data_IF_977639846243
#
_entry.id   IF_977639846243
#
_cell.length_a   1.000
_cell.length_b   1.000
_cell.length_c   1.000
_cell.angle_alpha   90.00
_cell.angle_beta   90.00
_cell.angle_gamma   90.00
#
_symmetry.space_group_name_H-M   'P 1'
#
loop_
_entity.id
_entity.type
_entity.pdbx_description
1 polymer ?
#
# COMPACT_ATOMS: atom_id res chain seq x y z
N UNK A 1 -7.11 17.71 15.06
CA UNK A 1 -5.98 17.43 14.20
C UNK A 1 -5.01 17.11 14.18
N UNK A 2 -4.41 15.67 14.47
CA UNK A 2 -3.22 14.98 14.07
C UNK A 2 -2.26 15.67 13.88
N UNK A 3 -1.26 15.94 13.44
CA UNK A 3 -0.34 15.82 12.78
C UNK A 3 0.18 15.31 11.61
N UNK A 4 0.02 13.87 11.82
CA UNK A 4 -0.40 12.89 11.27
C UNK A 4 -1.31 12.70 10.04
N UNK A 5 -2.55 12.99 10.82
CA UNK A 5 -3.37 13.08 9.79
C UNK A 5 -3.49 13.93 9.09
N UNK A 6 -2.74 15.01 8.71
CA UNK A 6 -3.04 16.56 7.93
C UNK A 6 -1.77 16.33 7.34
N UNK A 7 -0.41 15.55 7.54
CA UNK A 7 0.61 14.67 6.56
C UNK A 7 -0.44 13.94 5.51
N UNK A 8 -1.11 12.74 6.12
CA UNK A 8 -2.10 12.10 5.24
C UNK A 8 -3.00 12.63 4.19
N UNK A 9 -3.25 13.81 4.62
CA UNK A 9 -4.48 14.53 3.90
C UNK A 9 -3.67 15.27 2.67
N UNK A 10 -2.86 15.61 2.89
CA UNK A 10 -1.35 16.21 2.36
C UNK A 10 -1.01 15.55 1.21
N UNK A 11 -0.58 14.31 2.02
CA UNK A 11 -0.26 13.20 0.71
C UNK A 11 -1.31 12.86 -0.15
N UNK A 12 -2.43 12.94 0.41
CA UNK A 12 -3.45 12.14 -0.60
C UNK A 12 -4.01 13.26 -2.13
N UNK A 13 -3.75 14.56 -1.76
CA UNK A 13 -3.95 15.43 -2.31
C UNK A 13 -2.68 15.77 -3.63
N UNK A 14 -1.36 15.38 -2.88
CA UNK A 14 -0.27 15.71 -4.06
C UNK A 14 -0.16 14.11 -4.91
N UNK A 15 -0.82 13.68 -4.24
CA UNK A 15 -1.06 12.13 -5.48
C UNK A 15 -1.73 12.54 -6.51
N UNK A 16 -2.67 13.29 -6.23
CA UNK A 16 -3.69 13.69 -7.20
C UNK A 16 -3.03 15.11 -8.26
N UNK A 17 -2.33 15.39 -7.86
CA UNK A 17 -1.69 16.51 -8.36
C UNK A 17 -0.45 16.24 -8.93
N UNK A 18 0.32 15.07 -8.50
CA UNK A 18 1.06 14.63 -9.11
C UNK A 18 0.43 13.03 -10.46
N UNK A 19 -0.26 13.13 -10.47
CA UNK A 19 -1.03 12.09 -11.51
C UNK A 19 -1.30 12.72 -12.17
N UNK A 20 -2.36 14.21 -12.20
CA UNK A 20 -2.47 15.25 -13.17
C UNK A 20 -1.16 15.72 -13.93
N UNK A 21 -0.42 16.22 -13.26
CA UNK A 21 1.00 17.26 -14.09
C UNK A 21 1.73 15.63 -14.39
N UNK A 22 1.70 14.31 -14.64
CA UNK A 22 2.45 13.31 -15.15
C UNK A 22 2.09 13.57 -16.65
N UNK A 23 0.64 13.81 -16.26
CA UNK A 23 -0.32 13.62 -17.72
C UNK A 23 0.21 14.89 -18.89
N UNK A 24 0.61 16.11 -17.83
CA UNK A 24 0.51 17.24 -18.52
C UNK A 24 2.12 17.33 -19.83
N UNK A 25 2.22 18.23 -20.44
CA UNK A 25 3.11 18.78 -20.83
C UNK A 25 4.53 19.10 -20.54
N UNK A 26 5.53 19.20 -21.66
CA UNK A 26 7.00 19.50 -20.34
C UNK A 26 6.93 21.03 -20.20
N UNK A 27 7.10 21.53 -18.96
CA UNK A 27 7.75 21.08 -18.00
C UNK A 27 7.19 19.87 -16.75
N UNK A 28 6.11 20.68 -16.79
CA UNK A 28 4.95 20.29 -15.82
C UNK A 28 5.10 18.57 -15.73
N UNK A 29 5.14 17.80 -16.29
CA UNK A 29 5.57 16.29 -16.25
C UNK A 29 6.38 15.90 -15.29
N UNK A 30 7.76 16.61 -15.88
CA UNK A 30 8.73 16.46 -14.75
C UNK A 30 8.71 16.79 -13.36
N UNK A 31 7.89 17.88 -13.55
CA UNK A 31 7.57 18.28 -11.62
C UNK A 31 6.30 16.93 -10.82
N UNK A 32 5.43 16.64 -11.87
CA UNK A 32 4.79 15.80 -11.29
C UNK A 32 5.74 14.30 -11.18
N UNK A 33 6.36 13.65 -11.91
CA UNK A 33 7.59 13.08 -11.83
C UNK A 33 8.16 13.07 -10.14
N UNK A 34 9.01 14.30 -10.42
CA UNK A 34 9.63 14.67 -9.13
C UNK A 34 8.66 14.47 -7.37
N UNK A 35 7.35 14.09 -7.84
CA UNK A 35 6.71 14.19 -6.33
C UNK A 35 6.19 12.97 -6.26
N UNK A 36 6.16 11.84 -7.17
CA UNK A 36 6.34 10.74 -6.55
C UNK A 36 7.06 10.37 -5.44
N UNK A 37 8.54 10.31 -5.78
CA UNK A 37 9.21 9.94 -4.47
C UNK A 37 8.82 10.93 -3.29
N UNK A 38 8.38 12.01 -3.49
CA UNK A 38 8.28 13.48 -2.43
C UNK A 38 6.57 12.56 -1.81
N UNK A 39 5.66 11.91 -2.72
CA UNK A 39 4.42 11.09 -1.81
C UNK A 39 4.56 10.19 -0.68
N UNK A 40 5.60 9.28 -1.72
CA UNK A 40 6.29 8.29 -0.40
C UNK A 40 6.98 8.49 0.67
N UNK A 41 7.51 9.77 0.49
CA UNK A 41 8.68 9.89 1.82
C UNK A 41 7.59 11.04 2.80
N UNK A 42 6.41 11.42 2.69
CA UNK A 42 5.30 11.32 2.94
C UNK A 42 4.77 10.81 3.91
N UNK A 43 4.55 9.37 3.80
CA UNK A 43 4.20 8.18 4.64
C UNK A 43 5.11 7.69 5.29
N UNK A 44 6.33 8.05 5.05
CA UNK A 44 7.62 7.69 6.34
C UNK A 44 7.35 8.62 7.23
N UNK A 45 7.03 10.08 7.26
CA UNK A 45 6.75 10.75 8.37
C UNK A 45 5.76 10.65 8.95
N UNK A 46 4.49 10.60 7.94
CA UNK A 46 3.26 10.99 8.63
C UNK A 46 3.44 9.36 10.11
N UNK A 47 3.69 8.39 9.33
CA UNK A 47 4.18 7.42 10.45
C UNK A 47 5.22 7.55 11.61
N UNK A 48 5.90 8.44 11.13
CA UNK A 48 7.22 8.77 12.51
C UNK A 48 6.39 9.86 13.47
N UNK A 49 5.42 10.69 13.22
CA UNK A 49 4.64 11.67 13.72
C UNK A 49 3.62 10.96 14.30
N UNK A 50 3.09 9.97 13.64
CA UNK A 50 2.16 8.85 14.49
C UNK A 50 2.46 8.24 15.59
N UNK A 51 3.75 8.08 15.38
CA UNK A 51 4.08 6.84 16.90
C UNK A 51 5.03 7.79 18.41
N UNK A 52 4.23 9.19 18.02
CA UNK A 52 4.80 10.40 19.14
C UNK A 52 3.58 10.71 19.77
N UNK A 53 2.20 10.84 18.73
CA UNK A 53 1.06 10.98 18.90
C UNK A 53 0.18 9.99 20.01
N UNK A 54 -0.78 10.82 20.49
CA UNK A 54 -1.88 9.31 20.96
C UNK A 54 -2.15 8.74 19.84
N UNK A 55 -2.64 7.21 19.86
CA UNK A 55 -3.33 6.74 18.91
C UNK A 55 -4.36 7.00 18.88
N UNK A 56 -5.23 7.28 17.80
CA UNK A 56 -6.45 7.09 17.46
C UNK A 56 -7.34 6.36 16.58
N UNK A 57 -8.06 5.53 16.41
CA UNK A 57 -8.75 4.93 15.59
C UNK A 57 -8.78 5.55 14.14
N UNK A 58 -9.31 6.75 14.47
CA UNK A 58 -9.84 7.07 13.23
C UNK A 58 -8.14 7.53 12.34
N UNK A 59 -7.59 7.43 12.48
CA UNK A 59 -5.92 8.28 12.11
C UNK A 59 -5.50 7.11 11.30
N UNK A 60 -5.62 5.84 12.11
CA UNK A 60 -5.15 4.40 11.69
C UNK A 60 -6.18 4.42 10.46
N UNK A 61 -7.09 4.83 10.58
CA UNK A 61 -8.28 4.59 9.34
C UNK A 61 -7.93 4.92 8.00
N UNK A 62 -7.16 6.64 8.36
CA UNK A 62 -6.97 7.51 7.10
C UNK A 62 -5.49 7.10 6.96
N UNK A 63 -5.05 6.55 7.37
CA UNK A 63 -3.46 6.32 7.16
C UNK A 63 -3.67 4.79 5.90
N UNK A 64 -4.67 3.81 6.25
CA UNK A 64 -4.86 3.11 5.21
C UNK A 64 -5.19 3.19 3.99
N UNK A 65 -6.31 3.98 4.11
CA UNK A 65 -7.23 4.90 3.06
C UNK A 65 -6.03 5.48 2.04
N UNK A 66 -5.14 6.44 2.95
CA UNK A 66 -4.16 7.05 2.54
C UNK A 66 -3.58 6.60 1.26
N UNK A 67 -3.04 4.97 1.83
CA UNK A 67 -1.54 4.16 0.92
C UNK A 67 -3.34 3.41 -0.03
N UNK A 68 -4.05 3.27 0.27
CA UNK A 68 -4.84 2.93 -0.89
C UNK A 68 -5.33 3.11 -2.26
N UNK A 69 -5.33 5.00 -1.88
CA UNK A 69 -5.45 6.07 -2.98
C UNK A 69 -4.30 6.14 -3.65
N UNK A 70 -3.03 6.23 -2.94
CA UNK A 70 -1.53 6.68 -3.93
C UNK A 70 -1.85 5.14 -4.50
N UNK A 71 -1.84 3.82 -4.30
CA UNK A 71 -1.77 2.78 -4.95
C UNK A 71 -2.89 2.93 -6.29
N UNK A 72 -3.83 3.19 -5.98
CA UNK A 72 -5.03 3.24 -7.13
C UNK A 72 -4.74 3.89 -7.84
N UNK A 73 -4.45 5.46 -7.79
CA UNK A 73 -4.38 6.59 -8.63
C UNK A 73 -2.74 6.12 -9.96
N UNK A 74 -2.02 5.78 -9.17
CA UNK A 74 -1.08 5.20 -9.88
C UNK A 74 -0.65 4.39 -11.18
N UNK A 75 -1.59 3.24 -10.47
CA UNK A 75 -1.89 2.11 -11.03
C UNK A 75 -2.80 2.22 -11.92
N UNK A 76 -3.59 3.14 -11.96
CA UNK A 76 -4.73 3.83 -12.99
C UNK A 76 -4.27 4.43 -14.12
N UNK A 77 -3.31 5.49 -13.60
CA UNK A 77 -2.63 6.17 -14.37
C UNK A 77 -1.89 5.77 -15.19
N UNK A 78 -1.13 4.81 -14.96
CA UNK A 78 -0.07 4.24 -15.87
C UNK A 78 -0.67 3.12 -16.41
N UNK A 79 -1.70 2.56 -15.97
CA UNK A 79 -2.54 1.57 -16.53
C UNK A 79 -3.78 2.46 -18.44
N UNK A 80 -3.77 3.18 -17.95
CA UNK A 80 -4.46 4.25 -18.87
C UNK A 80 -3.44 4.47 -19.87
N UNK A 81 -2.18 5.02 -19.32
CA UNK A 81 -1.20 5.10 -20.39
C UNK A 81 -0.73 4.25 -20.71
N UNK A 82 -1.33 2.91 -20.77
CA UNK A 82 -0.53 1.70 -21.37
C UNK A 82 0.36 0.92 -21.00
N UNK A 83 1.12 1.48 -20.04
CA UNK A 83 2.93 1.56 -19.50
C UNK A 83 2.48 0.32 -18.63
N UNK A 84 1.53 -0.21 -18.13
CA UNK A 84 0.86 -1.55 -17.09
C UNK A 84 -0.39 -1.82 -17.47
N UNK A 85 -0.05 -3.79 -17.44
CA UNK A 85 -1.48 -4.17 -17.91
C UNK A 85 -2.57 -4.15 -17.39
N UNK A 86 -3.78 -3.57 -17.73
CA UNK A 86 -4.68 -2.79 -17.59
C UNK A 86 -5.72 -4.16 -16.51
N UNK A 87 -5.12 -5.36 -16.19
CA UNK A 87 -5.33 -6.40 -15.39
C UNK A 87 -4.93 -6.35 -14.39
N UNK A 88 -3.58 -5.79 -14.16
CA UNK A 88 -3.11 -5.39 -12.83
C UNK A 88 -3.95 -4.51 -11.73
N UNK A 89 -4.31 -3.30 -12.29
CA UNK A 89 -5.10 -2.48 -11.43
C UNK A 89 -5.96 -3.32 -10.78
N UNK A 90 -7.33 -3.91 -11.21
CA UNK A 90 -8.20 -4.97 -10.53
C UNK A 90 -7.87 -5.88 -9.81
N UNK A 91 -5.98 -6.53 -10.55
CA UNK A 91 -5.82 -7.46 -9.07
C UNK A 91 -5.69 -6.64 -7.68
N UNK A 92 -5.14 -5.66 -7.31
CA UNK A 92 -4.52 -4.42 -6.52
C UNK A 92 -5.52 -4.18 -5.68
N UNK A 93 -6.87 -3.98 -6.40
CA UNK A 93 -7.93 -3.65 -5.65
C UNK A 93 -8.45 -4.21 -5.35
N UNK A 94 -8.52 -5.44 -5.58
CA UNK A 94 -9.22 -7.49 -4.86
C UNK A 94 -8.55 -7.51 -3.98
N UNK A 95 -7.26 -7.45 -4.28
CA UNK A 95 -6.15 -8.05 -2.81
C UNK A 95 -6.45 -6.55 -1.66
N UNK A 96 -6.08 -5.75 -2.33
CA UNK A 96 -6.74 -4.67 -1.05
C UNK A 96 -8.00 -4.88 -0.47
N UNK A 97 -8.86 -4.76 -0.95
CA UNK A 97 -10.62 -4.87 -0.87
C UNK A 97 -10.54 -6.06 0.34
N UNK A 98 -10.53 -7.42 -0.40
CA UNK A 98 -10.30 -8.38 0.73
C UNK A 98 -9.28 -8.41 2.39
N UNK A 99 -7.83 -8.03 2.04
CA UNK A 99 -7.47 -8.08 3.16
C UNK A 99 -7.61 -6.95 4.13
N UNK A 100 -8.29 -5.59 3.62
CA UNK A 100 -9.10 -4.69 4.78
C UNK A 100 -10.49 -5.41 4.99
N UNK A 101 -11.39 -5.47 4.23
CA UNK A 101 -12.38 -6.41 4.70
C UNK A 101 -12.37 -7.24 5.93
N UNK A 102 -11.48 -8.47 5.73
CA UNK A 102 -11.10 -9.18 6.50
C UNK A 102 -10.07 -8.97 7.96
N UNK A 103 -9.14 -7.75 7.72
CA UNK A 103 -8.56 -6.97 9.08
C UNK A 103 -9.43 -6.20 9.67
N UNK A 104 -10.31 -5.43 9.18
CA UNK A 104 -10.95 -5.02 10.06
C UNK A 104 -12.29 -5.49 10.63
N UNK A 105 -12.49 -6.78 10.33
CA UNK A 105 -13.50 -7.88 10.94
C UNK A 105 -12.51 -8.43 12.31
N UNK A 106 -11.75 -8.01 12.70
CA UNK A 106 -11.04 -8.06 13.51
C UNK A 106 -12.16 -7.67 14.83
N UNK A 107 -13.04 -8.23 15.07
CA UNK A 107 -13.20 -8.41 16.56
C UNK A 107 -11.79 -8.11 17.69
N UNK A 108 -12.36 -7.51 18.49
CA UNK A 108 -10.99 -6.77 19.87
C UNK A 108 -10.52 -8.00 20.28
N UNK A 109 -10.96 -9.27 20.11
CA UNK A 109 -10.68 -10.65 21.06
C UNK A 109 -9.90 -11.60 20.14
N UNK A 110 -9.30 -11.55 18.81
CA UNK A 110 -8.56 -12.39 18.23
C UNK A 110 -7.15 -11.85 18.95
N UNK A 111 -7.06 -13.34 19.46
CA UNK A 111 -5.66 -13.41 20.45
C UNK A 111 -4.61 -13.13 19.57
N UNK A 112 -3.45 -12.20 19.92
CA UNK A 112 -2.47 -11.29 19.05
C UNK A 112 -1.14 -12.23 18.62
N UNK A 113 -1.24 -13.73 18.74
CA UNK A 113 -0.40 -14.66 18.20
C UNK A 113 -0.09 -14.93 16.98
N UNK A 114 1.06 -14.04 16.11
CA UNK A 114 1.35 -14.15 14.94
C UNK A 114 2.31 -15.42 14.89
N UNK A 115 2.10 -15.99 13.49
CA UNK A 115 2.86 -17.26 13.25
C UNK A 115 3.80 -16.71 12.78
N UNK A 116 5.50 -17.66 13.15
CA UNK A 116 6.48 -17.05 12.29
C UNK A 116 6.87 -17.02 10.99
N UNK A 117 6.09 -17.81 10.52
CA UNK A 117 5.60 -16.96 8.74
C UNK A 117 5.08 -15.77 8.49
N UNK A 118 3.92 -15.69 8.36
CA UNK A 118 3.54 -14.16 9.02
C UNK A 118 3.92 -13.02 9.60
N UNK A 119 4.56 -13.31 10.27
CA UNK A 119 5.49 -12.37 11.13
C UNK A 119 6.80 -12.18 10.31
N UNK A 120 7.15 -12.63 9.90
CA UNK A 120 8.31 -12.69 8.98
C UNK A 120 8.06 -12.22 7.96
N UNK A 121 7.22 -12.70 6.96
CA UNK A 121 6.92 -11.91 5.20
C UNK A 121 5.74 -10.96 5.64
N UNK A 122 4.78 -10.58 6.44
CA UNK A 122 3.93 -9.62 6.37
C UNK A 122 3.76 -8.48 7.72
N UNK A 123 4.03 -8.88 8.81
CA UNK A 123 4.58 -8.01 10.02
C UNK A 123 6.01 -7.68 10.50
N UNK A 124 6.78 -7.76 9.86
CA UNK A 124 8.12 -7.27 10.15
C UNK A 124 7.42 -5.88 9.86
N UNK A 125 8.48 -5.05 10.17
CA UNK A 125 8.95 -3.59 10.23
C UNK A 125 9.56 -3.59 8.77
N UNK A 126 10.91 -4.18 8.42
CA UNK A 126 11.11 -4.32 7.56
C UNK A 126 10.70 -4.73 6.37
N UNK A 127 10.11 -5.57 6.53
CA UNK A 127 8.87 -6.31 4.89
C UNK A 127 7.87 -5.15 4.65
N UNK A 128 7.27 -4.50 5.47
CA UNK A 128 6.78 -3.21 5.13
C UNK A 128 7.26 -1.83 4.41
N UNK A 129 8.43 -1.71 5.34
CA UNK A 129 9.56 -0.53 4.78
C UNK A 129 9.86 -1.02 2.90
N UNK A 130 10.26 -2.50 2.77
CA UNK A 130 10.86 -3.08 1.44
C UNK A 130 9.68 -2.81 0.71
N UNK A 131 8.40 -3.10 0.86
CA UNK A 131 7.44 -3.13 0.03
C UNK A 131 7.00 -1.53 -0.24
N UNK A 132 7.14 -0.91 0.71
CA UNK A 132 7.31 0.88 0.74
C UNK A 132 8.03 1.66 -1.17
N UNK A 133 9.63 0.70 -0.59
CA UNK A 133 10.68 1.28 -1.62
C UNK A 133 9.99 0.45 -2.39
N UNK A 134 9.85 -0.73 -2.94
CA UNK A 134 9.52 -1.06 -4.24
C UNK A 134 8.61 -1.14 -5.15
N UNK A 135 7.29 -0.21 -4.28
CA UNK A 135 6.42 0.48 -4.71
C UNK A 135 6.41 1.76 -5.45
N UNK A 136 7.52 2.61 -4.34
CA UNK A 136 7.86 3.95 -5.17
C UNK A 136 9.16 3.74 -6.10
N UNK A 137 10.03 2.72 -6.15
CA UNK A 137 10.66 2.68 -7.56
C UNK A 137 10.12 2.14 -8.65
N UNK A 138 8.76 1.41 -8.64
CA UNK A 138 8.30 0.94 -9.70
C UNK A 138 7.75 2.00 -10.20
N UNK A 139 6.80 2.97 -9.47
CA UNK A 139 5.75 4.08 -10.13
C UNK A 139 7.03 5.00 -10.49
N UNK A 140 8.05 5.14 -9.70
CA UNK A 140 9.04 6.46 -10.49
C UNK A 140 9.63 6.29 -11.44
N UNK A 141 9.88 4.40 -11.73
CA UNK A 141 9.84 4.05 -12.84
C UNK A 141 9.45 4.24 -14.28
N UNK A 142 8.25 3.97 -13.98
CA UNK A 142 7.18 4.35 -15.15
C UNK A 142 6.71 5.71 -15.26
N UNK A 143 6.67 6.45 -14.36
CA UNK A 143 7.15 7.93 -14.45
C UNK A 143 8.13 8.38 -15.41
N UNK A 144 8.99 7.72 -15.05
CA UNK A 144 10.23 8.38 -15.84
C UNK A 144 9.77 7.73 -17.19
N UNK A 145 9.42 6.68 -17.65
CA UNK A 145 8.93 6.10 -18.92
C UNK A 145 7.93 7.28 -19.56
N UNK A 146 7.18 7.53 -18.73
CA UNK A 146 6.17 8.63 -19.30
C UNK A 146 6.45 10.00 -19.31
N UNK A 147 7.47 10.34 -18.56
CA UNK A 147 7.70 11.94 -18.95
C UNK A 147 8.21 11.70 -20.38
N UNK A 148 8.60 10.94 -20.88
CA UNK A 148 9.63 10.60 -22.09
C UNK A 148 11.15 10.35 -21.65
N UNK A 149 12.08 9.53 -20.90
CA UNK A 149 13.01 9.22 -20.33
C UNK A 149 13.23 7.64 -21.08
N UNK A 150 14.27 7.26 -22.31
CA UNK A 150 14.32 5.92 -23.10
C UNK A 150 15.17 5.26 -22.30
N UNK A 151 14.25 4.40 -21.44
CA UNK A 151 14.31 3.73 -20.57
C UNK A 151 13.59 2.38 -20.98
N UNK A 152 14.07 0.84 -20.71
CA UNK A 152 13.66 0.04 -21.11
C UNK A 152 11.76 -0.75 -20.53
N UNK A 153 11.57 -0.87 -21.29
CA UNK A 153 9.96 -1.07 -20.66
C UNK A 153 10.16 -2.38 -20.01
N UNK A 154 10.82 -3.66 -20.82
CA UNK A 154 11.41 -4.80 -19.70
C UNK A 154 11.91 -4.93 -18.53
N UNK A 155 12.62 -3.62 -18.11
CA UNK A 155 13.09 -4.05 -16.85
C UNK A 155 11.80 -2.87 -16.12
N UNK A 156 10.84 -2.30 -16.75
CA UNK A 156 9.80 -1.95 -15.56
C UNK A 156 8.90 -3.12 -15.47
N UNK A 157 8.79 -3.60 -16.26
CA UNK A 157 7.78 -5.12 -16.05
C UNK A 157 8.16 -6.42 -15.08
N UNK A 158 9.66 -6.13 -15.11
CA UNK A 158 10.24 -6.96 -13.80
C UNK A 158 10.17 -5.80 -12.33
N UNK A 159 10.37 -4.92 -12.77
CA UNK A 159 9.66 -4.40 -11.31
C UNK A 159 8.50 -4.26 -10.97
N UNK A 160 7.61 -4.77 -11.62
CA UNK A 160 6.33 -4.91 -11.81
C UNK A 160 5.81 -5.87 -11.26
N UNK A 161 6.63 -6.64 -12.03
CA UNK A 161 5.99 -7.71 -11.71
C UNK A 161 6.50 -8.85 -9.79
N UNK A 162 7.87 -8.03 -9.31
CA UNK A 162 8.39 -8.00 -8.23
C UNK A 162 7.74 -7.59 -7.12
N UNK A 163 6.94 -6.20 -7.47
CA UNK A 163 5.88 -5.74 -6.83
C UNK A 163 4.65 -6.26 -6.30
N UNK A 164 4.41 -6.91 -7.80
CA UNK A 164 2.90 -7.37 -7.59
C UNK A 164 2.99 -8.83 -6.59
N UNK A 165 3.64 -9.37 -6.97
CA UNK A 165 3.61 -10.94 -6.54
C UNK A 165 4.31 -10.88 -4.81
N UNK A 166 5.12 -9.45 -4.59
CA UNK A 166 5.19 -9.35 -3.22
C UNK A 166 4.03 -8.89 -2.55
N UNK A 167 3.21 -8.40 -3.04
CA UNK A 167 1.94 -7.64 -3.10
C UNK A 167 0.78 -8.60 -2.63
N UNK A 168 1.03 -9.48 -3.50
CA UNK A 168 -0.23 -10.80 -3.17
C UNK A 168 0.32 -11.88 -2.28
N UNK A 169 1.72 -12.05 -1.86
CA UNK A 169 2.18 -12.84 -0.99
C UNK A 169 2.13 -12.60 0.42
N UNK A 170 1.77 -11.26 0.53
CA UNK A 170 2.04 -10.57 1.83
C UNK A 170 0.46 -10.55 2.02
N UNK A 171 -0.52 -10.12 0.97
CA UNK A 171 -2.02 -9.84 1.22
C UNK A 171 -2.43 -11.24 1.54
N UNK A 172 -1.89 -12.08 0.85
CA UNK A 172 -2.46 -14.09 1.51
C UNK A 172 -2.07 -14.50 3.04
N UNK A 173 -0.89 -13.51 3.22
CA UNK A 173 0.04 -14.27 4.41
C UNK A 173 -0.71 -13.37 5.41
N UNK A 174 -1.56 -12.20 5.71
CA UNK A 174 -2.67 -11.20 6.29
C UNK A 174 -3.86 -12.37 6.30
N UNK A 175 -4.06 -13.03 5.13
CA UNK A 175 -5.80 -13.51 5.43
C UNK A 175 -5.53 -14.64 6.08
N UNK A 176 -4.01 -15.35 5.85
CA UNK A 176 -3.80 -16.57 6.13
C UNK A 176 -3.97 -16.38 7.87
N UNK A 177 -3.85 -15.43 8.49
CA UNK A 177 -3.64 -15.09 10.04
C UNK A 177 -5.02 -14.91 10.28
N UNK A 178 -5.83 -14.29 9.70
CA UNK A 178 -7.19 -13.96 10.18
C UNK A 178 -8.42 -15.45 9.96
N UNK A 179 -7.94 -15.97 9.06
CA UNK A 179 -8.28 -17.20 8.79
C UNK A 179 -8.12 -18.46 10.42
N UNK A 180 -6.42 -18.32 10.36
CA UNK A 180 -6.24 -19.28 11.43
C UNK A 180 -6.78 -18.91 12.63
N UNK A 181 -6.92 -17.56 13.03
CA UNK A 181 -7.50 -16.75 14.16
C UNK A 181 -8.99 -17.42 14.39
N UNK A 182 -9.81 -16.82 13.49
CA UNK A 182 -11.36 -17.71 13.58
C UNK A 182 -11.27 -19.29 14.15
N UNK A 183 -10.52 -19.69 13.22
CA UNK A 183 -10.66 -21.90 13.77
C UNK A 183 -10.19 -21.59 15.26
N UNK A 184 -9.52 -20.98 15.37
CA UNK A 184 -9.01 -21.01 17.07
C UNK A 184 -9.72 -20.83 17.80
N UNK A 185 -10.71 -19.52 17.69
CA UNK A 185 -11.69 -19.01 18.39
C UNK A 185 -12.70 -19.84 18.70
N UNK A 186 -13.26 -20.38 17.38
CA UNK A 186 -14.17 -21.31 17.16
C UNK A 186 -13.67 -22.85 18.05
N UNK A 187 -12.96 -23.82 18.10
CA UNK A 187 -12.78 -24.79 18.83
C UNK A 187 -12.41 -23.95 20.39
N UNK A 188 -12.09 -22.54 20.83
CA UNK A 188 -12.05 -22.12 21.96
C UNK A 188 -13.45 -22.25 22.93
N UNK A 189 -14.24 -22.14 22.19
CA UNK A 189 -15.70 -21.22 22.27
C UNK A 189 -16.43 -23.04 22.16
N UNK A 190 -16.21 -24.28 21.30
CA UNK A 190 -16.91 -25.00 21.49
C UNK A 190 -16.35 -25.97 22.61
N UNK A 191 -15.43 -26.03 23.33
CA UNK A 191 -15.05 -26.71 24.58
C UNK A 191 -15.76 -26.39 25.79
N UNK A 192 -16.93 -27.28 26.39
CA UNK A 192 -17.62 -27.24 27.13
C UNK A 192 -16.27 -26.42 28.61
N UNK A 193 -17.20 -25.58 29.47
CA UNK A 193 -16.88 -25.21 30.56
C UNK A 193 -16.81 -26.19 31.48
N UNK A 194 -15.72 -26.73 31.86
CA UNK A 194 -15.66 -27.61 33.33
C UNK A 194 -15.49 -26.86 34.06
#
# INVERSE_FOLDING_TARGET
>A
MRKSDMITIIRIAMVIISSFLLLASNPLNILGLIMIPAVFFLDYLDGFFARMEKEEEYGKRLDVAGDRIVEYVYYFIFSIEKLIPIFIFPIIIVRNCLVDSFFYTKEKNFSTTKTEFAKSVSSSYVARGIYAILKMVTFFYFGCILVGFNLSLLIGYILLSITVIFSIVRGAADLYEVFRSRRQKKKKDEKPKI
#
